data_IF_816257863256
#
_entry.id   IF_816257863256
#
_cell.length_a   1.000
_cell.length_b   1.000
_cell.length_c   1.000
_cell.angle_alpha   90.00
_cell.angle_beta   90.00
_cell.angle_gamma   90.00
#
_symmetry.space_group_name_H-M   'P 1'
#
loop_
_entity.id
_entity.type
_entity.pdbx_description
1 polymer ?
#
# COMPACT_ATOMS: atom_id res chain seq x y z
N UNK A 1 -24.51 -43.62 -2.03
CA UNK A 1 -23.86 -42.23 -3.02
C UNK A 1 -23.05 -41.78 -1.45
N UNK A 2 -21.52 -41.75 -1.43
CA UNK A 2 -20.79 -41.37 -0.58
C UNK A 2 -20.16 -39.69 -1.10
N UNK A 3 -20.78 -38.38 -0.45
CA UNK A 3 -20.34 -37.50 -0.57
C UNK A 3 -19.08 -37.32 0.08
N UNK A 4 -17.69 -37.33 -0.71
CA UNK A 4 -16.76 -36.66 -0.49
C UNK A 4 -16.46 -35.38 0.00
N UNK A 5 -16.58 -34.87 0.94
CA UNK A 5 -16.47 -33.44 1.03
C UNK A 5 -14.59 -33.35 0.96
N UNK A 6 -14.24 -32.93 -0.09
CA UNK A 6 -12.87 -32.53 -0.18
C UNK A 6 -12.55 -31.45 1.12
N UNK A 7 -11.58 -31.79 2.02
CA UNK A 7 -11.68 -30.56 3.25
C UNK A 7 -9.67 -30.23 2.66
N UNK A 8 -9.75 -29.48 1.69
CA UNK A 8 -8.56 -28.29 1.33
C UNK A 8 -7.68 -27.88 2.59
N UNK A 9 -6.57 -28.55 3.21
CA UNK A 9 -6.19 -28.27 4.28
C UNK A 9 -5.05 -27.43 3.61
N UNK A 10 -4.38 -26.22 3.91
CA UNK A 10 -3.26 -25.60 3.49
C UNK A 10 -1.94 -26.22 3.04
N UNK A 11 -1.86 -26.51 2.01
CA UNK A 11 -0.97 -26.90 1.51
C UNK A 11 0.49 -26.06 1.60
N UNK A 12 1.16 -26.10 2.79
CA UNK A 12 2.41 -24.92 2.83
C UNK A 12 3.05 -24.83 2.05
N UNK A 13 3.50 -25.86 0.79
CA UNK A 13 3.94 -25.48 -0.04
C UNK A 13 3.64 -25.11 -1.70
N UNK A 14 1.85 -24.76 -1.63
CA UNK A 14 1.40 -24.08 -2.84
C UNK A 14 1.97 -22.70 -2.98
N UNK A 15 1.89 -22.42 -4.17
CA UNK A 15 2.40 -21.16 -4.74
C UNK A 15 0.75 -20.22 -4.94
N UNK A 16 1.69 -18.85 -4.74
CA UNK A 16 -0.42 -17.88 -4.63
C UNK A 16 -0.79 -18.22 -6.33
N UNK A 17 -1.70 -18.02 -6.53
CA UNK A 17 -2.47 -17.95 -7.81
C UNK A 17 -1.98 -16.76 -8.36
N UNK A 18 -1.15 -17.07 -9.69
CA UNK A 18 -0.91 -16.01 -10.81
C UNK A 18 -2.03 -15.96 -11.74
N UNK A 19 -1.83 -14.69 -11.80
CA UNK A 19 -2.54 -14.22 -13.57
C UNK A 19 -1.29 -13.68 -13.96
N UNK A 20 -1.31 -14.24 -15.29
CA UNK A 20 -0.25 -13.95 -16.07
C UNK A 20 -0.96 -12.52 -17.42
N UNK A 21 -0.41 -11.79 -17.18
CA UNK A 21 -0.65 -10.33 -18.17
C UNK A 21 0.83 -11.04 -19.66
N UNK A 22 -0.35 -10.03 -20.83
CA UNK A 22 0.62 -9.87 -21.55
C UNK A 22 1.11 -8.54 -21.86
N UNK A 23 2.10 -8.13 -22.68
CA UNK A 23 2.85 -7.20 -22.99
C UNK A 23 2.33 -6.40 -23.04
N UNK A 24 0.99 -6.13 -23.80
CA UNK A 24 0.44 -4.97 -23.98
C UNK A 24 -0.90 -4.76 -22.55
N UNK A 25 -1.14 -5.53 -21.77
CA UNK A 25 -1.79 -5.78 -20.36
C UNK A 25 -0.75 -4.86 -19.47
N UNK A 26 0.70 -4.30 -19.78
CA UNK A 26 1.41 -4.10 -18.96
C UNK A 26 1.73 -2.76 -19.46
N UNK A 27 1.32 -2.56 -19.90
CA UNK A 27 1.58 -0.93 -20.43
C UNK A 27 0.66 0.09 -19.98
N UNK A 28 1.85 0.17 -18.84
CA UNK A 28 1.57 1.44 -17.46
C UNK A 28 2.54 1.53 -16.93
N UNK A 29 2.92 0.85 -16.21
CA UNK A 29 4.46 1.00 -15.18
C UNK A 29 5.23 1.99 -15.76
N UNK A 30 5.86 1.72 -17.33
CA UNK A 30 6.76 2.71 -17.50
C UNK A 30 6.16 4.31 -17.79
N UNK A 31 4.61 4.64 -17.86
CA UNK A 31 4.54 6.38 -17.17
C UNK A 31 4.70 6.32 -16.08
N UNK A 32 4.75 6.02 -14.79
CA UNK A 32 5.35 6.45 -13.39
C UNK A 32 6.85 7.16 -13.61
N UNK A 33 6.94 6.66 -14.83
CA UNK A 33 9.01 7.90 -14.84
C UNK A 33 7.91 9.01 -14.90
N UNK A 34 6.63 9.75 -15.60
CA UNK A 34 6.46 10.85 -15.63
C UNK A 34 6.15 11.71 -14.40
N UNK A 35 6.23 10.90 -13.04
CA UNK A 35 6.42 11.65 -12.00
C UNK A 35 7.68 11.95 -11.49
N UNK A 36 8.57 11.72 -11.93
CA UNK A 36 10.08 12.68 -12.07
C UNK A 36 10.11 13.09 -13.17
N UNK A 37 10.27 13.03 -14.50
CA UNK A 37 10.57 13.72 -15.37
C UNK A 37 9.22 14.00 -16.48
N UNK A 38 9.51 14.79 -17.60
CA UNK A 38 8.45 15.22 -18.72
C UNK A 38 9.80 14.65 -19.85
N UNK A 39 11.15 14.61 -19.64
CA UNK A 39 12.18 14.44 -20.69
C UNK A 39 12.54 12.84 -20.19
N UNK A 40 11.37 11.72 -20.31
CA UNK A 40 12.00 10.44 -19.94
C UNK A 40 12.70 9.47 -21.26
N UNK A 41 12.96 10.28 -21.93
CA UNK A 41 13.76 9.58 -23.08
C UNK A 41 15.32 9.82 -23.07
N UNK A 42 15.78 10.77 -21.86
CA UNK A 42 16.76 12.10 -22.17
C UNK A 42 17.79 11.63 -21.11
N UNK A 43 16.05 12.19 -19.49
CA UNK A 43 16.76 11.88 -18.19
C UNK A 43 16.78 10.45 -18.07
N UNK A 44 16.04 9.42 -18.57
CA UNK A 44 15.57 7.72 -17.96
C UNK A 44 17.05 7.17 -17.76
N UNK A 45 17.56 7.18 -18.96
CA UNK A 45 18.95 6.28 -19.52
C UNK A 45 19.90 7.11 -19.08
N UNK A 46 19.91 8.32 -18.64
CA UNK A 46 21.24 8.81 -17.60
C UNK A 46 21.19 8.25 -16.11
N UNK A 47 20.09 8.69 -15.73
CA UNK A 47 19.85 8.27 -14.72
C UNK A 47 20.40 6.77 -14.07
N UNK A 48 19.70 5.62 -15.02
CA UNK A 48 20.06 4.33 -15.08
C UNK A 48 21.24 3.97 -15.11
N UNK A 49 22.14 4.42 -15.76
CA UNK A 49 23.71 5.02 -16.33
C UNK A 49 24.43 4.76 -14.98
N UNK A 50 23.87 6.24 -14.18
CA UNK A 50 24.43 6.66 -13.08
C UNK A 50 24.05 6.01 -12.10
N UNK A 51 23.12 4.98 -12.10
CA UNK A 51 23.12 4.15 -11.10
C UNK A 51 23.60 3.13 -10.73
N UNK A 52 23.98 2.45 -11.72
CA UNK A 52 24.70 1.45 -11.26
C UNK A 52 26.29 1.29 -10.92
N UNK A 53 26.80 2.50 -10.53
CA UNK A 53 28.02 2.62 -9.92
C UNK A 53 28.00 2.41 -8.52
N UNK A 54 26.71 2.64 -7.55
CA UNK A 54 25.94 2.70 -6.36
C UNK A 54 25.12 1.71 -6.43
N UNK A 55 24.88 0.87 -7.42
CA UNK A 55 23.47 -0.42 -7.10
C UNK A 55 24.19 -1.44 -6.60
N UNK A 56 23.23 -2.04 -5.73
CA UNK A 56 23.93 -3.33 -5.46
C UNK A 56 22.67 -4.15 -5.79
N UNK A 57 22.70 -5.34 -5.36
CA UNK A 57 22.31 -6.92 -5.76
C UNK A 57 21.51 -6.78 -4.92
N UNK A 58 20.09 -7.06 -5.22
CA UNK A 58 18.37 -6.91 -4.12
C UNK A 58 18.21 -8.34 -3.89
N UNK A 59 18.56 -8.84 -2.48
CA UNK A 59 17.99 -10.32 -2.36
C UNK A 59 16.69 -10.42 -1.98
N UNK A 60 16.17 -9.68 -1.71
CA UNK A 60 14.70 -9.89 -1.16
C UNK A 60 14.25 -11.01 -0.15
N UNK A 61 13.48 -11.75 -0.14
CA UNK A 61 13.53 -12.96 0.49
C UNK A 61 14.46 -13.88 1.01
N UNK A 62 15.73 -13.49 -0.74
CA UNK A 62 16.51 -14.98 -0.39
C UNK A 62 17.45 -14.53 0.76
N UNK A 63 17.98 -15.20 1.83
CA UNK A 63 18.83 -14.87 3.31
C UNK A 63 20.33 -14.63 2.23
N UNK A 64 20.71 -15.02 1.37
CA UNK A 64 21.86 -15.41 0.94
C UNK A 64 21.75 -15.62 -0.93
N UNK A 65 21.88 -14.79 -1.77
CA UNK A 65 22.06 -14.71 -3.06
C UNK A 65 23.21 -15.37 -3.75
N UNK A 66 22.85 -16.49 -4.43
CA UNK A 66 24.10 -16.82 -4.95
C UNK A 66 23.62 -16.91 -6.99
N UNK A 67 24.53 -15.85 -7.12
CA UNK A 67 24.39 -15.81 -9.03
C UNK A 67 24.25 -16.70 -9.34
N UNK A 68 24.47 -18.05 -9.68
CA UNK A 68 24.86 -19.32 -10.18
C UNK A 68 23.45 -19.80 -10.91
N UNK A 69 22.60 -19.25 -10.61
CA UNK A 69 21.66 -19.82 -10.24
C UNK A 69 20.36 -18.77 -11.17
N UNK A 70 20.32 -18.05 -10.52
CA UNK A 70 19.64 -16.50 -11.08
C UNK A 70 19.37 -16.27 -12.62
N UNK A 71 18.07 -16.33 -13.36
CA UNK A 71 17.60 -15.93 -14.56
C UNK A 71 17.86 -14.51 -14.71
N UNK A 72 17.12 -13.44 -14.32
CA UNK A 72 17.06 -11.95 -14.31
C UNK A 72 17.97 -11.86 -13.03
N UNK A 73 18.48 -10.37 -12.67
CA UNK A 73 19.41 -9.84 -11.45
C UNK A 73 18.62 -8.53 -11.31
N UNK A 74 18.11 -8.51 -9.94
CA UNK A 74 17.56 -7.05 -9.59
C UNK A 74 18.75 -6.15 -8.46
N UNK A 75 18.95 -4.68 -9.54
CA UNK A 75 19.66 -4.45 -9.43
C UNK A 75 19.27 -3.00 -8.38
N UNK A 76 19.30 -2.72 -7.16
CA UNK A 76 18.83 -1.84 -6.51
C UNK A 76 19.74 -0.74 -5.75
N UNK A 77 19.14 0.44 -5.30
CA UNK A 77 20.47 1.21 -4.34
C UNK A 77 19.18 1.47 -3.12
N UNK A 78 20.01 1.19 -1.88
CA UNK A 78 19.15 1.37 -0.97
C UNK A 78 19.11 2.57 -0.27
N UNK A 79 18.52 3.50 -0.72
CA UNK A 79 18.12 4.78 -0.48
C UNK A 79 16.64 5.00 -0.25
N UNK A 80 16.37 5.74 0.04
CA UNK A 80 14.98 5.53 0.54
C UNK A 80 14.01 6.20 -0.80
N UNK A 81 14.65 6.99 -1.76
CA UNK A 81 14.37 6.95 -3.10
C UNK A 81 14.79 6.24 -4.20
N UNK A 82 15.01 5.79 -5.18
CA UNK A 82 15.34 5.25 -5.87
C UNK A 82 15.19 4.23 -7.41
N UNK A 83 16.26 3.84 -7.85
CA UNK A 83 16.00 3.18 -9.35
C UNK A 83 15.87 1.37 -8.91
N UNK A 84 15.15 0.73 -8.93
CA UNK A 84 15.58 -0.43 -9.53
C UNK A 84 15.77 -0.71 -10.93
N UNK A 85 16.09 -1.76 -10.97
CA UNK A 85 17.27 -2.58 -12.45
C UNK A 85 17.03 -3.69 -12.64
N UNK A 86 16.69 -4.32 -13.68
CA UNK A 86 15.90 -5.28 -14.32
C UNK A 86 16.93 -5.79 -15.32
N UNK A 87 17.60 -7.18 -15.24
CA UNK A 87 18.60 -7.42 -15.91
C UNK A 87 18.42 -8.53 -16.25
N UNK A 88 18.77 -9.54 -17.69
CA UNK A 88 18.51 -11.07 -17.89
C UNK A 88 20.28 -11.26 -17.66
N UNK A 89 20.44 -12.16 -17.16
CA UNK A 89 21.35 -13.27 -16.73
C UNK A 89 21.51 -14.73 -18.05
N UNK A 90 22.25 -14.72 -17.93
CA UNK A 90 23.46 -15.92 -18.65
C UNK A 90 24.69 -16.48 -18.55
N UNK A 91 24.47 -17.62 -17.49
CA UNK A 91 26.33 -18.00 -17.15
C UNK A 91 26.26 -16.98 -16.08
N UNK A 92 25.70 -16.58 -15.31
CA UNK A 92 25.76 -15.46 -14.51
C UNK A 92 26.37 -14.18 -14.97
N UNK A 93 26.28 -13.75 -16.01
CA UNK A 93 26.44 -12.38 -16.64
C UNK A 93 25.34 -12.01 -17.44
N UNK A 94 25.48 -10.10 -17.42
CA UNK A 94 24.41 -9.60 -17.97
C UNK A 94 24.38 -9.99 -19.61
N UNK A 95 23.14 -10.02 -20.16
CA UNK A 95 22.37 -10.50 -21.32
C UNK A 95 22.16 -9.31 -22.18
N UNK A 96 20.93 -8.93 -21.39
CA UNK A 96 20.09 -7.65 -21.75
C UNK A 96 19.40 -6.66 -20.72
N UNK A 97 19.06 -4.89 -20.56
CA UNK A 97 18.16 -5.17 -19.81
C UNK A 97 16.76 -5.38 -20.35
N UNK A 98 15.48 -5.56 -19.21
CA UNK A 98 14.37 -5.70 -19.31
C UNK A 98 13.75 -5.17 -18.94
N UNK A 99 13.90 -4.55 -17.40
CA UNK A 99 13.07 -3.23 -17.35
C UNK A 99 13.54 -2.48 -16.00
N UNK A 100 12.70 -0.76 -15.46
CA UNK A 100 13.53 -0.29 -14.70
C UNK A 100 12.59 0.64 -13.95
N UNK A 101 12.23 0.97 -12.55
CA UNK A 101 11.22 1.82 -11.79
C UNK A 101 11.81 2.35 -11.19
N UNK A 102 11.00 3.85 -10.60
CA UNK A 102 11.61 4.50 -9.62
C UNK A 102 10.81 3.72 -8.44
N UNK A 103 11.50 4.00 -7.15
CA UNK A 103 11.19 3.13 -5.91
C UNK A 103 11.16 4.13 -5.02
N UNK A 104 10.22 3.58 -3.79
CA UNK A 104 10.07 4.26 -2.09
C UNK A 104 10.26 3.10 -1.71
N UNK A 105 11.82 3.10 -0.59
CA UNK A 105 11.49 2.46 0.42
C UNK A 105 10.58 2.99 1.84
N UNK A 106 10.25 2.18 2.40
CA UNK A 106 9.22 2.15 3.86
C UNK A 106 9.87 1.60 4.81
N UNK A 107 9.59 1.75 6.13
CA UNK A 107 10.03 1.31 7.16
C UNK A 107 8.94 0.83 7.76
N UNK A 108 7.21 1.36 6.88
CA UNK A 108 5.94 1.04 7.54
C UNK A 108 5.74 0.09 6.69
N UNK A 109 5.07 -0.80 7.46
CA UNK A 109 4.71 -2.08 7.09
C UNK A 109 3.30 -2.82 7.55
N UNK A 110 2.80 -3.71 6.81
CA UNK A 110 1.49 -4.35 7.89
C UNK A 110 1.91 -6.34 7.36
N UNK A 111 1.42 -7.03 8.36
CA UNK A 111 1.42 -8.56 7.88
C UNK A 111 0.47 -8.77 7.47
N UNK A 112 0.64 -8.81 6.22
CA UNK A 112 -0.24 -9.42 4.69
C UNK A 112 0.15 -11.04 4.49
N UNK A 113 -1.20 -11.69 4.17
CA UNK A 113 -0.88 -12.81 3.22
C UNK A 113 -1.35 -12.20 1.95
N UNK A 114 -0.95 -12.86 1.04
CA UNK A 114 0.20 -12.56 -0.62
C UNK A 114 -1.43 -13.46 -1.29
N UNK A 115 -3.28 -13.33 -1.13
CA UNK A 115 -4.41 -13.75 -2.16
C UNK A 115 -3.58 -14.55 -3.73
N UNK A 116 -3.20 -13.30 -4.39
CA UNK A 116 -2.85 -13.58 -5.73
C UNK A 116 -1.86 -12.14 -6.12
N UNK A 117 -1.14 -12.75 -7.06
CA UNK A 117 -0.05 -12.45 -8.13
C UNK A 117 -0.53 -11.76 -9.70
N UNK A 118 -0.90 -10.52 -9.99
CA UNK A 118 -0.93 -10.40 -11.39
C UNK A 118 0.89 -9.68 -11.96
N UNK A 119 0.89 -10.99 -12.93
CA UNK A 119 2.34 -10.43 -13.38
C UNK A 119 2.78 -10.81 -14.38
N UNK A 120 3.57 -9.77 -15.02
CA UNK A 120 3.93 -10.16 -16.58
C UNK A 120 5.53 -10.58 -16.53
N UNK A 121 5.53 -11.88 -16.95
CA UNK A 121 6.68 -12.31 -16.78
C UNK A 121 8.21 -12.17 -17.67
N UNK A 122 7.63 -11.50 -18.70
CA UNK A 122 8.95 -11.01 -20.10
C UNK A 122 9.12 -10.09 -19.33
N UNK A 123 8.41 -8.70 -18.61
CA UNK A 123 9.15 -7.18 -17.61
C UNK A 123 9.26 -7.63 -16.60
N UNK A 124 8.77 -8.54 -15.96
CA UNK A 124 9.14 -8.80 -14.49
C UNK A 124 8.34 -8.00 -13.51
N UNK A 125 7.46 -7.82 -13.98
CA UNK A 125 6.41 -6.75 -13.28
C UNK A 125 5.29 -7.43 -12.92
N UNK A 126 4.89 -7.01 -11.37
CA UNK A 126 3.83 -8.01 -10.58
C UNK A 126 3.03 -6.34 -9.29
N UNK A 127 1.65 -7.21 -9.43
CA UNK A 127 1.02 -6.60 -9.19
C UNK A 127 0.51 -7.82 -7.61
N UNK A 128 0.57 -7.46 -6.09
CA UNK A 128 0.11 -8.16 -5.20
C UNK A 128 -0.74 -7.76 -4.93
N UNK A 129 -1.74 -8.97 -4.98
CA UNK A 129 -3.09 -8.95 -3.93
C UNK A 129 -2.87 -9.19 -2.74
N UNK A 130 -3.25 -8.53 -1.68
CA UNK A 130 -2.88 -8.81 -0.49
C UNK A 130 -3.76 -8.74 0.47
N UNK A 131 -3.67 -9.49 1.31
CA UNK A 131 -4.96 -9.36 2.57
C UNK A 131 -4.21 -9.48 3.67
N UNK A 132 -4.38 -8.41 4.61
CA UNK A 132 -3.78 -7.51 6.28
C UNK A 132 -4.51 -8.64 6.94
N UNK A 133 -4.37 -8.99 8.52
CA UNK A 133 -4.88 -9.12 9.21
C UNK A 133 -6.26 -9.38 9.69
N UNK A 134 -6.42 -7.90 9.60
CA UNK A 134 -8.17 -7.02 9.59
C UNK A 134 -8.95 -7.62 8.51
N UNK A 135 -8.33 -8.06 7.15
CA UNK A 135 -9.18 -8.14 6.42
C UNK A 135 -9.00 -7.68 5.12
N UNK A 136 -8.32 -6.38 5.24
CA UNK A 136 -8.21 -4.99 4.45
C UNK A 136 -7.73 -5.97 2.91
N UNK A 137 -8.15 -5.63 2.03
CA UNK A 137 -7.30 -5.84 0.71
C UNK A 137 -6.85 -4.46 0.14
N UNK A 138 -5.80 -5.04 -0.31
CA UNK A 138 -4.40 -3.88 -0.50
C UNK A 138 -3.81 -4.35 -2.14
N UNK A 139 -3.77 -3.83 -2.86
CA UNK A 139 -3.32 -4.06 -4.28
C UNK A 139 -1.78 -3.30 -4.45
N UNK A 140 -0.11 -3.32 -4.73
CA UNK A 140 0.80 -3.04 -4.74
C UNK A 140 1.12 -3.52 -5.48
N UNK A 141 2.24 -2.32 -6.34
CA UNK A 141 3.06 -3.51 -7.65
C UNK A 141 4.63 -3.74 -6.65
N UNK A 142 4.87 -4.76 -6.80
CA UNK A 142 6.10 -5.67 -6.18
C UNK A 142 7.43 -5.57 -6.50
N UNK A 143 7.98 -4.09 -5.92
CA UNK A 143 9.22 -4.16 -6.37
C UNK A 143 10.66 -5.10 -6.16
N UNK A 144 9.97 -5.80 -5.55
CA UNK A 144 11.24 -7.36 -5.29
C UNK A 144 10.08 -8.52 -6.13
N UNK A 145 10.02 -8.58 -7.18
CA UNK A 145 9.10 -9.75 -7.73
C UNK A 145 10.07 -10.68 -8.50
N UNK A 146 10.93 -9.73 -9.17
CA UNK A 146 12.05 -9.78 -9.62
C UNK A 146 13.02 -11.73 -8.81
N UNK A 147 13.13 -11.34 -7.45
CA UNK A 147 13.75 -11.64 -6.85
C UNK A 147 12.84 -12.84 -6.01
N UNK A 148 11.47 -12.65 -5.30
CA UNK A 148 10.95 -13.30 -4.86
C UNK A 148 9.87 -13.99 -5.25
N UNK A 149 9.76 -14.10 -6.80
CA UNK A 149 8.32 -14.64 -7.63
C UNK A 149 8.25 -16.32 -7.01
N UNK A 150 10.02 -17.13 -6.91
CA UNK A 150 9.66 -18.22 -6.25
C UNK A 150 9.72 -18.77 -5.22
N UNK A 151 9.52 -17.44 -4.30
CA UNK A 151 10.00 -17.94 -3.06
C UNK A 151 8.55 -17.64 -2.10
N UNK A 152 7.86 -16.88 -3.24
CA UNK A 152 6.19 -16.56 -2.61
C UNK A 152 5.36 -18.48 -2.46
N UNK A 153 4.55 -18.33 -0.80
CA UNK A 153 3.61 -18.96 -0.50
C UNK A 153 2.43 -19.03 -0.45
N UNK A 154 1.58 -19.73 -0.94
CA UNK A 154 0.25 -19.53 -0.26
C UNK A 154 -0.35 -19.72 1.43
N UNK A 155 -0.84 -18.46 1.69
CA UNK A 155 -1.20 -18.46 3.32
C UNK A 155 -0.31 -18.78 4.16
N UNK A 156 1.06 -18.44 3.51
CA UNK A 156 2.09 -17.38 4.53
C UNK A 156 2.04 -15.94 4.60
N UNK A 157 1.91 -15.64 5.93
CA UNK A 157 1.82 -14.17 6.25
C UNK A 157 3.61 -13.86 5.97
N UNK A 158 3.58 -12.10 5.41
CA UNK A 158 5.08 -11.78 5.14
C UNK A 158 5.01 -10.05 6.09
N UNK A 159 5.62 -10.66 6.81
CA UNK A 159 6.04 -8.56 6.77
C UNK A 159 5.98 -7.38 5.20
N UNK A 160 5.12 -6.73 4.97
CA UNK A 160 5.10 -6.31 3.46
C UNK A 160 5.19 -4.83 4.31
N UNK A 161 6.73 -3.76 3.26
CA UNK A 161 6.49 -2.64 3.62
C UNK A 161 6.36 -1.80 2.33
N UNK A 162 5.14 -0.55 3.04
CA UNK A 162 4.75 0.49 1.55
C UNK A 162 4.78 1.52 1.92
N UNK A 163 5.68 1.93 0.43
CA UNK A 163 6.14 2.85 -0.46
C UNK A 163 5.22 3.37 -1.57
N UNK A 164 4.69 4.56 -2.06
CA UNK A 164 4.48 5.05 -2.96
C UNK A 164 5.23 6.06 -3.46
N UNK A 165 5.08 6.47 -5.33
CA UNK A 165 5.09 7.65 -5.55
C UNK A 165 3.66 8.35 -5.80
N UNK A 166 3.45 9.79 -5.34
CA UNK A 166 2.68 10.22 -5.56
C UNK A 166 2.14 11.07 -6.98
N UNK A 167 1.37 10.98 -7.61
CA UNK A 167 1.32 11.58 -9.12
C UNK A 167 0.47 12.93 -8.51
N UNK A 168 -0.49 13.38 -7.00
CA UNK A 168 -0.34 14.30 -6.84
C UNK A 168 -0.97 14.23 -5.40
N UNK A 169 -0.54 15.39 -4.52
CA UNK A 169 -0.98 15.44 -2.75
C UNK A 169 -1.51 16.69 -2.91
N UNK A 170 -2.36 16.51 -2.12
CA UNK A 170 -3.18 17.86 -1.75
C UNK A 170 -3.75 18.09 -0.35
N UNK A 171 -4.19 18.99 -0.01
CA UNK A 171 -4.75 19.16 1.67
C UNK A 171 -6.31 18.52 0.94
N UNK A 172 -6.75 18.06 2.01
CA UNK A 172 -8.29 17.75 1.68
C UNK A 172 -8.99 18.52 2.19
N UNK A 173 -10.49 18.73 1.31
CA UNK A 173 -11.17 19.30 1.54
C UNK A 173 -11.81 19.38 2.84
N UNK A 174 -11.63 20.57 4.27
CA UNK A 174 -12.36 20.13 4.94
C UNK A 174 -13.89 20.84 5.32
N UNK A 175 -14.40 21.64 4.53
CA UNK A 175 -15.50 21.53 4.09
C UNK A 175 -16.49 20.40 3.91
N UNK A 176 -16.02 19.50 3.09
CA UNK A 176 -16.84 18.19 3.63
C UNK A 176 -17.66 17.36 4.49
N UNK A 177 -18.85 17.96 5.30
CA UNK A 177 -18.89 17.85 6.64
C UNK A 177 -20.46 17.18 6.29
N UNK A 178 -20.27 15.86 6.47
CA UNK A 178 -21.81 15.42 7.16
C UNK A 178 -22.62 15.90 8.28
N UNK A 179 -23.66 16.55 8.69
CA UNK A 179 -24.20 17.07 9.78
C UNK A 179 -25.75 16.49 9.69
N UNK A 180 -25.71 15.17 10.95
CA UNK A 180 -26.87 14.53 11.17
C UNK A 180 -27.55 15.78 12.80
N UNK A 181 -28.51 16.23 12.25
CA UNK A 181 -28.92 17.39 13.37
C UNK A 181 -30.12 15.93 13.47
N UNK A 182 -31.21 15.48 13.35
CA UNK A 182 -32.32 14.85 13.47
C UNK A 182 -32.25 14.37 15.32
N UNK A 183 -32.76 14.66 16.36
CA UNK A 183 -32.59 14.91 17.27
C UNK A 183 -33.19 13.34 17.95
N UNK A 184 -33.96 12.96 17.25
CA UNK A 184 -34.55 11.11 17.55
C UNK A 184 -33.25 10.13 17.04
N UNK A 185 -32.63 10.63 15.88
CA UNK A 185 -31.88 9.80 15.69
C UNK A 185 -30.22 9.95 16.31
N UNK A 186 -30.14 10.88 16.64
CA UNK A 186 -29.24 11.10 17.99
C UNK A 186 -29.26 10.65 18.74
N UNK A 187 -30.32 10.86 19.85
CA UNK A 187 -30.66 9.97 20.93
C UNK A 187 -30.97 8.26 20.96
N UNK A 188 -31.56 7.89 20.13
CA UNK A 188 -31.48 6.31 19.63
C UNK A 188 -29.96 6.08 19.38
N UNK A 189 -29.27 6.31 18.81
CA UNK A 189 -27.40 6.04 18.60
C UNK A 189 -26.89 6.46 19.66
N UNK A 190 -26.92 7.19 20.62
CA UNK A 190 -26.42 7.72 22.01
C UNK A 190 -26.73 6.80 23.14
N UNK A 191 -27.95 6.29 23.13
CA UNK A 191 -29.03 5.75 23.53
C UNK A 191 -28.01 3.85 23.57
N UNK A 192 -27.94 3.29 22.35
CA UNK A 192 -27.67 2.19 21.49
C UNK A 192 -25.93 1.90 22.55
N UNK A 193 -25.47 2.99 21.75
CA UNK A 193 -23.99 3.06 22.26
C UNK A 193 -24.04 2.53 23.74
N UNK A 194 -24.36 3.64 24.99
CA UNK A 194 -24.39 3.23 26.33
C UNK A 194 -24.76 2.46 27.00
N UNK A 195 -26.25 1.74 25.94
CA UNK A 195 -26.67 0.18 26.77
C UNK A 195 -25.37 -0.67 25.95
N UNK A 196 -25.09 -0.86 24.73
CA UNK A 196 -24.09 -1.20 24.86
C UNK A 196 -22.61 -1.83 25.52
N UNK A 197 -22.36 -0.40 25.52
CA UNK A 197 -21.00 -0.38 26.34
C UNK A 197 -21.10 -0.79 27.59
N UNK A 198 -22.37 -0.56 28.55
CA UNK A 198 -22.52 -1.00 29.78
C UNK A 198 -22.47 -2.40 30.00
N UNK A 199 -23.11 -3.17 28.70
CA UNK A 199 -23.18 -5.09 28.54
C UNK A 199 -22.08 -5.20 27.85
N UNK A 200 -20.93 -4.91 27.92
CA UNK A 200 -19.33 -4.85 27.52
C UNK A 200 -19.54 -5.41 26.24
N UNK A 201 -20.27 -4.52 25.34
CA UNK A 201 -20.74 -4.72 23.72
C UNK A 201 -21.39 -6.16 23.17
N UNK A 202 -22.32 -6.61 24.78
CA UNK A 202 -23.36 -7.88 24.48
C UNK A 202 -24.65 -6.97 23.84
N UNK A 203 -24.89 -7.46 23.33
CA UNK A 203 -26.79 -6.69 22.55
C UNK A 203 -27.53 -7.36 24.06
N UNK A 204 -28.35 -6.78 24.72
CA UNK A 204 -29.80 -7.13 25.58
C UNK A 204 -30.74 -6.98 24.58
N UNK A 205 -31.15 -8.33 25.33
CA UNK A 205 -32.39 -8.59 24.47
C UNK A 205 -33.89 -7.75 24.43
N UNK A 206 -33.61 -6.82 25.82
CA UNK A 206 -34.49 -5.63 25.81
C UNK A 206 -33.96 -4.57 25.28
N UNK A 207 -33.24 -4.57 24.95
CA UNK A 207 -33.03 -3.65 23.62
C UNK A 207 -33.74 -2.17 23.50
N UNK A 208 -34.70 -2.69 22.52
CA UNK A 208 -35.88 -1.90 22.29
C UNK A 208 -36.37 -0.95 23.48
N UNK A 209 -36.58 -1.74 24.96
CA UNK A 209 -37.21 -1.31 26.17
C UNK A 209 -36.58 -0.42 26.76
N UNK A 210 -34.75 -0.82 26.93
CA UNK A 210 -33.58 0.27 27.35
C UNK A 210 -33.68 1.57 26.56
N UNK A 211 -33.61 1.63 25.13
CA UNK A 211 -33.65 2.65 24.26
C UNK A 211 -34.94 3.63 24.59
N UNK A 212 -36.49 2.85 24.94
CA UNK A 212 -37.48 4.04 24.91
C UNK A 212 -36.77 4.44 26.74
N UNK A 213 -36.70 3.75 27.68
CA UNK A 213 -36.18 4.17 28.77
C UNK A 213 -35.08 5.33 28.93
N UNK A 214 -33.89 5.15 27.88
CA UNK A 214 -33.09 5.89 28.03
C UNK A 214 -33.16 6.90 27.90
N UNK A 215 -32.46 8.12 28.73
CA UNK A 215 -32.83 9.54 28.77
C UNK A 215 -30.82 10.04 28.36
N UNK A 216 -30.75 11.18 27.41
CA UNK A 216 -29.90 11.79 27.41
C UNK A 216 -29.92 12.86 28.94
N UNK A 217 -27.94 12.38 29.73
CA UNK A 217 -27.71 13.34 30.74
C UNK A 217 -27.17 14.99 30.32
N UNK A 218 -27.51 15.24 29.83
CA UNK A 218 -27.81 16.47 29.86
C UNK A 218 -28.65 17.16 27.91
N UNK A 219 -28.67 17.89 27.78
CA UNK A 219 -29.06 18.50 26.41
C UNK A 219 -28.05 18.84 25.40
N UNK A 220 -26.63 18.52 26.07
CA UNK A 220 -25.38 18.81 25.13
C UNK A 220 -25.50 17.09 24.03
N UNK A 221 -25.80 16.64 24.97
CA UNK A 221 -25.75 15.16 24.68
C UNK A 221 -27.02 14.60 22.97
N UNK A 222 -27.61 15.97 22.81
CA UNK A 222 -28.43 15.51 21.64
C UNK A 222 -27.95 16.80 20.24
N UNK A 223 -26.93 17.09 20.66
CA UNK A 223 -26.29 18.18 19.64
C UNK A 223 -25.84 17.57 18.41
N UNK A 224 -26.33 18.05 17.18
CA UNK A 224 -25.85 17.53 15.92
C UNK A 224 -24.50 17.29 15.92
N UNK A 225 -23.97 15.71 15.57
CA UNK A 225 -22.84 15.02 15.42
C UNK A 225 -23.03 15.34 13.51
N UNK A 226 -21.11 15.79 13.76
CA UNK A 226 -20.59 16.31 12.49
C UNK A 226 -19.65 15.24 12.33
N UNK A 227 -19.32 15.02 11.05
CA UNK A 227 -18.60 14.11 10.39
C UNK A 227 -18.03 14.53 9.13
N UNK A 228 -16.67 15.07 9.65
CA UNK A 228 -15.95 15.74 8.61
C UNK A 228 -14.94 14.79 7.95
N UNK A 229 -15.60 14.65 6.27
CA UNK A 229 -15.13 13.98 6.11
C UNK A 229 -13.31 14.10 5.26
N UNK A 230 -13.58 15.39 5.44
CA UNK A 230 -12.01 15.52 5.19
C UNK A 230 -10.71 15.37 6.30
N UNK A 231 -11.66 14.48 7.50
CA UNK A 231 -10.22 14.08 8.29
C UNK A 231 -10.82 12.18 8.34
N UNK A 232 -11.18 12.05 6.74
CA UNK A 232 -11.60 10.44 6.88
C UNK A 232 -10.10 9.84 6.36
N UNK A 233 -9.39 8.92 6.95
CA UNK A 233 -8.49 8.03 6.07
C UNK A 233 -9.39 6.48 5.02
N UNK A 234 -9.00 6.58 4.08
CA UNK A 234 -9.66 6.07 2.98
C UNK A 234 -8.36 5.54 2.08
N UNK A 235 -8.83 4.33 0.95
CA UNK A 235 -8.04 3.81 0.62
C UNK A 235 -8.60 3.35 -0.98
N UNK A 236 -8.84 3.74 -1.97
CA UNK A 236 -9.42 2.80 -3.09
C UNK A 236 -8.34 2.77 -4.35
N UNK A 237 -8.47 1.66 -4.44
CA UNK A 237 -7.90 0.98 -5.85
C UNK A 237 -8.18 0.81 -7.15
N UNK A 238 -7.86 0.70 -8.22
CA UNK A 238 -8.21 0.90 -9.69
C UNK A 238 -9.03 -0.28 -9.91
N UNK A 239 -9.65 -0.65 -10.91
CA UNK A 239 -10.34 -1.49 -11.60
C UNK A 239 -9.69 -2.29 -12.77
N UNK A 240 -8.91 -1.56 -13.10
CA UNK A 240 -7.86 -1.99 -14.53
C UNK A 240 -7.17 -3.45 -14.15
N UNK A 241 -7.67 -4.30 -14.58
CA UNK A 241 -6.71 -5.88 -14.66
C UNK A 241 -5.04 -5.12 -14.41
N UNK A 242 -4.17 -5.17 -13.96
CA UNK A 242 -2.77 -4.91 -13.95
C UNK A 242 -2.06 -3.38 -13.51
N UNK A 243 -3.01 -2.46 -13.33
CA UNK A 243 -3.11 -0.89 -13.00
C UNK A 243 -3.70 -0.95 -11.77
N UNK A 244 -4.31 -2.07 -10.48
CA UNK A 244 -5.32 -1.65 -8.99
C UNK A 244 -3.59 -1.17 -8.52
N UNK A 245 -2.64 -1.11 -8.31
CA UNK A 245 -1.64 -0.81 -7.81
C UNK A 245 -1.52 1.20 -7.67
N UNK A 246 -2.18 1.46 -9.06
CA UNK A 246 -2.99 2.80 -8.86
C UNK A 246 -3.97 3.32 -8.03
N UNK A 247 -3.80 4.04 -6.91
CA UNK A 247 -5.53 4.35 -5.89
C UNK A 247 -5.19 5.81 -5.61
N UNK A 248 -6.38 6.00 -5.58
CA UNK A 248 -6.66 7.24 -4.82
C UNK A 248 -6.87 7.08 -2.93
N UNK A 249 -6.31 7.92 -2.20
CA UNK A 249 -6.30 7.87 -0.85
C UNK A 249 -6.14 8.76 -0.31
N UNK A 250 -6.70 9.37 0.70
CA UNK A 250 -7.13 9.74 1.91
C UNK A 250 -6.19 9.47 3.83
N UNK A 251 -5.50 10.41 3.92
CA UNK A 251 -4.83 10.70 4.92
C UNK A 251 -4.38 11.33 5.67
N UNK A 252 -4.06 11.19 7.03
CA UNK A 252 -3.12 11.72 8.24
C UNK A 252 -1.90 11.78 7.48
N UNK A 253 -0.93 13.03 7.76
CA UNK A 253 0.08 13.22 7.67
C UNK A 253 0.89 13.13 8.74
N UNK A 254 1.79 12.20 9.54
CA UNK A 254 2.35 12.03 10.29
C UNK A 254 3.71 12.53 10.29
N UNK A 255 4.32 11.78 9.26
CA UNK A 255 6.16 12.69 9.15
C UNK A 255 6.13 13.31 7.61
N UNK A 256 6.90 14.05 7.60
CA UNK A 256 7.65 15.25 6.34
C UNK A 256 8.90 15.01 6.16
N UNK A 257 9.47 15.12 5.19
CA UNK A 257 10.85 15.27 4.61
C UNK A 257 11.68 15.72 3.59
N UNK A 258 12.30 16.19 3.21
CA UNK A 258 12.84 16.26 1.95
C UNK A 258 14.13 15.13 1.80
N UNK A 259 13.81 15.30 0.14
CA UNK A 259 15.08 14.44 -0.32
C UNK A 259 15.29 14.95 -1.72
N UNK A 260 16.33 14.00 -1.92
CA UNK A 260 16.81 14.38 -3.42
C UNK A 260 17.01 13.31 -4.35
N UNK A 261 16.62 12.72 -5.91
CA UNK A 261 16.70 11.82 -6.31
C UNK A 261 17.49 12.63 -8.06
N UNK A 262 18.10 11.93 -8.43
CA UNK A 262 19.41 12.95 -9.34
C UNK A 262 19.10 14.44 -9.66
N UNK A 263 18.99 14.98 -8.63
CA UNK A 263 19.01 16.64 -8.43
C UNK A 263 17.26 16.98 -8.77
N UNK A 264 16.95 16.67 -8.62
CA UNK A 264 15.08 16.52 -8.61
C UNK A 264 14.42 17.07 -6.96
N UNK A 265 14.44 17.90 -6.63
CA UNK A 265 13.88 17.80 -5.18
C UNK A 265 12.75 17.06 -4.94
N UNK A 266 12.40 16.08 -3.85
CA UNK A 266 11.37 15.54 -3.28
C UNK A 266 10.87 15.47 -2.17
N UNK A 267 8.81 16.46 -1.82
CA UNK A 267 9.01 16.05 -0.35
C UNK A 267 8.55 14.67 -0.23
N UNK A 268 8.70 13.97 0.62
CA UNK A 268 8.14 12.52 1.19
C UNK A 268 7.57 12.85 2.67
N UNK A 269 6.21 12.17 2.48
CA UNK A 269 5.49 12.14 3.60
C UNK A 269 5.32 10.38 3.70
N UNK A 270 4.99 10.52 5.06
CA UNK A 270 4.53 9.28 5.64
C UNK A 270 3.09 9.69 6.47
N UNK A 271 1.74 9.04 5.56
CA UNK A 271 0.92 9.18 5.69
C UNK A 271 0.03 7.68 6.21
N UNK A 272 -0.99 7.77 7.06
CA UNK A 272 -1.68 6.86 8.01
C UNK A 272 -3.09 7.21 6.47
N UNK A 273 -3.19 6.41 6.05
CA UNK A 273 -4.18 6.12 5.04
C UNK A 273 -5.44 4.78 5.61
N UNK A 274 -5.50 4.34 6.38
CA UNK A 274 -6.71 3.23 7.06
C UNK A 274 -6.33 3.44 8.22
N UNK A 275 -7.69 3.31 9.21
CA UNK A 275 -7.30 3.09 10.60
C UNK A 275 -8.54 1.74 10.77
N UNK A 276 -8.21 0.99 11.18
CA UNK A 276 -9.76 -0.05 11.55
C UNK A 276 -9.13 0.40 13.26
N UNK A 277 -10.41 0.20 14.11
CA UNK A 277 -10.22 0.61 15.35
C UNK A 277 -9.51 -0.44 16.10
N UNK A 278 -9.02 -1.29 16.44
CA UNK A 278 -8.49 -2.79 16.92
C UNK A 278 -7.34 -3.43 15.41
N UNK A 279 -6.55 -2.46 14.79
CA UNK A 279 -5.97 -2.88 13.70
C UNK A 279 -4.56 -1.97 14.11
N UNK A 280 -3.41 -2.31 13.49
CA UNK A 280 -2.63 -1.04 13.19
C UNK A 280 -2.75 -0.30 12.18
N UNK A 281 -2.39 0.70 12.46
CA UNK A 281 -2.84 1.88 11.03
C UNK A 281 -1.98 1.96 9.66
N UNK A 282 -2.68 1.50 8.91
CA UNK A 282 -1.98 1.57 7.22
C UNK A 282 -1.06 2.72 7.25
N UNK A 283 -0.28 2.66 7.17
CA UNK A 283 1.25 4.10 6.84
C UNK A 283 1.67 3.91 5.77
N UNK A 284 1.54 4.83 4.72
CA UNK A 284 2.77 4.64 3.38
C UNK A 284 3.66 5.58 3.66
N UNK A 285 4.32 5.27 3.00
CA UNK A 285 5.95 6.40 2.90
C UNK A 285 5.61 7.01 1.39
N UNK A 286 5.18 8.28 1.06
CA UNK A 286 4.86 8.62 0.26
C UNK A 286 5.90 10.15 -0.54
N UNK A 287 6.78 9.05 -1.95
CA UNK A 287 7.40 10.43 -2.45
C UNK A 287 7.00 11.15 -3.77
N UNK A 288 6.90 12.37 -3.76
CA UNK A 288 6.76 13.34 -4.76
C UNK A 288 7.04 14.71 -4.90
N UNK A 289 7.35 14.75 -6.36
CA UNK A 289 8.14 16.46 -6.63
C UNK A 289 7.92 17.42 -5.89
N UNK A 290 8.75 18.13 -5.15
CA UNK A 290 8.85 19.44 -4.49
C UNK A 290 7.67 20.11 -5.32
N UNK A 291 6.77 20.98 -4.64
CA UNK A 291 5.85 22.19 -5.53
C UNK A 291 5.61 23.07 -4.23
N UNK A 292 4.43 23.91 -4.84
CA UNK A 292 4.29 25.21 -3.59
C UNK A 292 3.34 24.27 -2.85
N UNK A 293 2.50 23.08 -3.17
CA UNK A 293 1.10 22.70 -2.48
C UNK A 293 1.53 21.59 -2.01
N UNK A 294 2.89 20.95 -2.40
CA UNK A 294 3.47 20.13 -0.99
C UNK A 294 4.46 20.63 0.07
N UNK A 295 5.10 21.95 -0.31
CA UNK A 295 5.39 23.11 0.94
C UNK A 295 4.72 23.32 1.83
N UNK A 296 3.84 23.85 1.71
CA UNK A 296 2.50 23.57 2.46
C UNK A 296 1.61 22.99 3.24
N UNK A 297 1.85 21.71 3.43
CA UNK A 297 1.19 20.41 3.62
C UNK A 297 2.42 20.35 4.74
N UNK A 298 1.39 20.28 6.10
CA UNK A 298 2.28 20.13 7.23
C UNK A 298 2.15 18.61 8.27
N UNK A 299 2.70 18.16 8.85
CA UNK A 299 2.51 17.27 10.01
C UNK A 299 1.26 17.39 10.37
N UNK A 300 0.26 16.44 10.87
CA UNK A 300 -1.16 16.36 11.14
C UNK A 300 -2.28 16.56 10.33
N UNK A 301 -2.36 17.33 9.26
CA UNK A 301 -2.76 17.48 8.42
C UNK A 301 -3.62 16.41 7.27
N UNK A 302 -4.33 16.54 6.83
CA UNK A 302 -5.13 15.32 6.65
C UNK A 302 -4.87 16.04 4.73
N UNK A 303 -4.91 14.54 3.79
CA UNK A 303 -4.43 14.93 2.44
C UNK A 303 -5.18 14.14 1.66
N UNK A 304 -5.43 14.36 0.41
CA UNK A 304 -5.91 13.35 -0.85
C UNK A 304 -4.83 13.13 -1.42
N UNK A 305 -4.66 12.44 -2.33
CA UNK A 305 -2.91 11.70 -3.35
C UNK A 305 -4.02 10.51 -4.24
N UNK A 306 -3.41 11.20 -5.43
CA UNK A 306 -3.58 9.78 -6.07
C UNK A 306 -2.08 9.16 -6.47
N UNK A 307 -1.59 7.96 -5.89
CA UNK A 307 -0.60 7.12 -5.87
C UNK A 307 -0.44 6.01 -6.70
N UNK A 308 1.15 5.40 -6.98
CA UNK A 308 1.05 4.00 -7.17
C UNK A 308 2.12 3.53 -6.09
N UNK A 309 0.82 2.72 -5.52
CA UNK A 309 1.13 1.99 -4.65
C UNK A 309 2.39 0.98 -4.29
N UNK A 310 3.69 0.84 -3.79
CA UNK A 310 4.69 -0.22 -3.97
C UNK A 310 4.31 -1.15 -2.74
N UNK A 311 4.82 -2.37 -2.81
CA UNK A 311 5.33 -3.09 -1.89
C UNK A 311 6.47 -4.07 -1.56
N UNK A 312 7.06 -3.95 -1.00
CA UNK A 312 8.39 -4.76 -0.76
C UNK A 312 8.23 -5.53 0.24
N UNK A 313 9.38 -7.01 -0.11
CA UNK A 313 9.08 -7.85 0.85
C UNK A 313 10.77 -8.53 1.21
N UNK A 314 11.20 -8.50 2.05
CA UNK A 314 12.21 -8.50 2.85
C UNK A 314 13.03 -9.80 3.81
N UNK A 315 13.60 -10.52 3.28
CA UNK A 315 13.81 -11.62 4.43
C UNK A 315 14.01 -11.09 6.13
N UNK A 316 15.03 -10.20 6.02
CA UNK A 316 14.86 -9.60 7.23
C UNK A 316 13.96 -8.92 8.11
N UNK A 317 13.20 -8.55 7.45
CA UNK A 317 11.83 -8.13 8.07
C UNK A 317 10.82 -9.43 8.47
N UNK A 318 10.99 -10.53 8.36
CA UNK A 318 10.50 -11.69 8.22
C UNK A 318 10.55 -12.46 9.92
N UNK A 319 11.49 -12.19 10.32
CA UNK A 319 11.53 -12.65 11.66
C UNK A 319 10.72 -11.58 12.64
N UNK A 320 9.81 -12.26 13.48
CA UNK A 320 9.18 -12.19 14.61
C UNK A 320 10.93 -11.98 15.70
N UNK A 321 10.82 -10.74 15.95
CA UNK A 321 11.29 -10.13 17.34
C UNK A 321 10.46 -10.75 18.43
#
# INVERSE_FOLDING_TARGET
MSTQVYKYGPNKNARPTTIALTNEQTAGHGDHWRILTEHIEEDVPNWLKNSIDDATIAAGLHPALSKEHLKNLLLSCNEMCHINQVLALKDGKPQHFINAFPCVNSPYGLSCKIDRIIANDNTQDAVLRLISEDGSVIYAFDQMYTVNRDLYRQGQSYFVNFGAWAYSIKLSDQDEVIRVEDPEAIRYHRAYNDIVAKNNGVIPTDLDQQIEQWQPTSDEALEPIEINLGNMCAYLFGETLGQEDEAWCQGQVLGKQQQTLYGRELTVFDVAILREPDADPFVVRMATPTNEDTRQIIVNDYIQANIWLQAAIYYENQTDD
#
